data_IF_636848281324
#
_entry.id   IF_636848281324
#
_cell.length_a   1.000
_cell.length_b   1.000
_cell.length_c   1.000
_cell.angle_alpha   90.00
_cell.angle_beta   90.00
_cell.angle_gamma   90.00
#
_symmetry.space_group_name_H-M   'P 1'
#
loop_
_entity.id
_entity.type
_entity.pdbx_description
1 polymer ?
#
# COMPACT_ATOMS: atom_id res chain seq x y z
N UNK A 1 -14.20 -14.78 -5.76
CA UNK A 1 -12.52 -14.79 -5.35
C UNK A 1 -11.96 -13.43 -5.26
N UNK A 2 -11.19 -13.06 -4.62
CA UNK A 2 -10.45 -11.51 -4.18
C UNK A 2 -9.53 -11.52 -5.46
N UNK A 3 -9.26 -10.73 -6.64
CA UNK A 3 -8.38 -10.71 -7.86
C UNK A 3 -7.26 -9.72 -6.50
N UNK A 4 -6.45 -10.83 -5.74
CA UNK A 4 -5.66 -9.59 -4.49
C UNK A 4 -4.17 -9.84 -5.20
N UNK A 5 -3.38 -8.96 -5.89
CA UNK A 5 -1.80 -8.98 -6.17
C UNK A 5 -1.01 -8.48 -5.09
N UNK A 6 -0.19 -8.58 -4.76
CA UNK A 6 0.74 -8.56 -3.69
C UNK A 6 1.87 -8.88 -4.46
N UNK A 7 2.85 -7.54 -4.37
CA UNK A 7 4.33 -7.57 -4.39
C UNK A 7 5.16 -6.48 -3.70
N UNK A 8 5.77 -7.96 -2.88
CA UNK A 8 7.00 -6.83 -1.52
C UNK A 8 8.10 -7.16 -2.14
N UNK A 9 8.54 -5.97 -2.23
CA UNK A 9 10.05 -5.69 -2.45
C UNK A 9 10.52 -5.33 -1.23
N UNK A 10 12.08 -6.84 -0.91
CA UNK A 10 13.15 -7.08 -0.54
C UNK A 10 14.29 -6.91 -0.68
N UNK A 11 14.88 -6.41 0.40
CA UNK A 11 16.62 -6.14 0.45
C UNK A 11 17.00 -5.12 -0.81
N UNK A 12 16.06 -4.38 -1.18
CA UNK A 12 16.21 -2.99 -2.46
C UNK A 12 16.00 -1.67 -1.39
N UNK A 13 17.15 -1.72 -0.69
CA UNK A 13 16.94 -0.31 0.26
C UNK A 13 17.72 0.69 -0.86
N UNK A 14 18.45 0.53 -1.74
CA UNK A 14 18.58 1.42 -2.86
C UNK A 14 18.18 1.78 -3.68
N UNK A 15 16.44 1.23 -3.95
CA UNK A 15 15.58 1.61 -5.00
C UNK A 15 15.31 2.97 -5.10
N UNK A 16 15.63 3.41 -5.81
CA UNK A 16 15.59 5.16 -6.06
C UNK A 16 13.81 5.44 -6.72
N UNK A 17 13.48 6.58 -6.14
CA UNK A 17 12.45 7.41 -5.96
C UNK A 17 12.14 6.95 -7.42
N UNK A 18 12.34 7.05 -8.89
CA UNK A 18 11.96 7.16 -10.22
C UNK A 18 11.55 5.99 -10.22
N UNK A 19 12.32 4.63 -9.78
CA UNK A 19 11.99 3.43 -9.88
C UNK A 19 10.98 2.82 -9.17
N UNK A 20 10.73 3.13 -7.77
CA UNK A 20 9.63 3.16 -6.97
C UNK A 20 8.04 4.11 -7.43
N UNK A 21 8.28 4.99 -8.04
CA UNK A 21 7.34 5.89 -8.99
C UNK A 21 6.35 4.65 -9.96
N UNK A 22 7.97 4.03 -10.77
CA UNK A 22 7.63 3.23 -11.69
C UNK A 22 6.88 2.41 -11.67
N UNK A 23 6.79 1.71 -10.22
CA UNK A 23 6.13 0.41 -10.04
C UNK A 23 5.17 1.02 -9.02
N UNK A 24 5.05 2.47 -8.09
CA UNK A 24 3.00 2.18 -8.41
C UNK A 24 2.87 2.72 -9.16
N UNK A 25 2.82 3.42 -10.43
CA UNK A 25 2.10 3.68 -11.52
C UNK A 25 2.05 2.16 -12.51
N UNK A 26 2.26 1.02 -12.15
CA UNK A 26 2.32 -0.02 -12.83
C UNK A 26 1.40 -0.78 -12.33
N UNK A 27 1.41 -0.79 -10.53
CA UNK A 27 0.44 -1.22 -9.56
C UNK A 27 -0.80 -0.78 -10.15
N UNK A 28 -1.01 0.43 -10.42
CA UNK A 28 -2.10 1.26 -10.43
C UNK A 28 -2.97 1.04 -11.85
N UNK A 29 -1.73 0.77 -12.99
CA UNK A 29 -2.54 0.73 -14.08
C UNK A 29 -2.73 -1.26 -14.24
N UNK A 30 -2.11 -2.11 -13.56
CA UNK A 30 -2.54 -3.44 -13.07
C UNK A 30 -4.17 -3.43 -12.91
N UNK A 31 -4.36 -3.12 -11.80
CA UNK A 31 -5.40 -2.46 -10.51
C UNK A 31 -6.57 -2.12 -11.75
N UNK A 32 -6.71 -1.35 -12.17
CA UNK A 32 -6.89 -0.65 -13.30
C UNK A 32 -7.73 -1.80 -14.03
N UNK A 33 -6.91 -2.52 -15.01
CA UNK A 33 -7.29 -3.41 -15.69
C UNK A 33 -7.81 -4.70 -15.48
N UNK A 34 -7.38 -4.87 -14.29
CA UNK A 34 -8.04 -6.04 -13.25
C UNK A 34 -9.66 -5.99 -12.92
N UNK A 35 -9.76 -4.28 -12.68
CA UNK A 35 -11.01 -4.35 -12.64
C UNK A 35 -11.64 -3.92 -13.61
N UNK A 36 -11.18 -3.41 -14.92
CA UNK A 36 -11.80 -3.65 -15.62
C UNK A 36 -12.57 -5.46 -15.86
N UNK A 37 -11.47 -6.42 -15.96
CA UNK A 37 -11.59 -7.81 -16.52
C UNK A 37 -12.88 -7.97 -15.15
N UNK A 38 -12.91 -7.41 -13.95
CA UNK A 38 -13.90 -8.01 -13.08
C UNK A 38 -15.29 -7.65 -13.32
N UNK A 39 -15.45 -6.58 -13.82
CA UNK A 39 -16.78 -5.96 -14.79
C UNK A 39 -17.17 -6.87 -15.90
N UNK A 40 -16.34 -6.93 -16.62
CA UNK A 40 -16.36 -7.77 -17.83
C UNK A 40 -17.16 -9.31 -17.48
N UNK A 41 -16.45 -9.74 -16.46
CA UNK A 41 -16.35 -11.38 -16.12
C UNK A 41 -18.18 -11.22 -15.26
N UNK A 42 -18.37 -10.47 -15.06
CA UNK A 42 -19.67 -10.12 -13.92
C UNK A 42 -19.37 -10.10 -12.51
N UNK A 43 -17.80 -10.43 -12.41
CA UNK A 43 -17.44 -10.74 -10.94
C UNK A 43 -17.33 -9.64 -9.97
N UNK A 44 -18.01 -9.48 -8.57
CA UNK A 44 -18.08 -8.02 -7.77
C UNK A 44 -16.89 -8.54 -6.84
N UNK A 45 -15.78 -8.33 -7.40
CA UNK A 45 -14.13 -8.84 -6.35
C UNK A 45 -13.73 -6.96 -6.62
N UNK A 46 -13.64 -6.69 -5.33
CA UNK A 46 -12.24 -5.75 -5.74
C UNK A 46 -10.82 -5.85 -6.20
N UNK A 47 -10.56 -5.27 -6.73
CA UNK A 47 -9.35 -5.38 -7.82
C UNK A 47 -8.11 -4.72 -7.09
N UNK A 48 -7.25 -5.23 -6.08
CA UNK A 48 -6.57 -5.01 -5.08
C UNK A 48 -5.05 -5.19 -5.74
N UNK A 49 -4.05 -4.24 -5.79
CA UNK A 49 -2.87 -4.53 -5.75
C UNK A 49 -2.40 -3.16 -5.19
N UNK A 50 -0.93 -4.33 -4.19
CA UNK A 50 -0.65 -3.64 -3.19
C UNK A 50 1.12 -3.77 -3.69
N UNK A 51 1.84 -2.93 -3.37
CA UNK A 51 3.31 -2.95 -3.67
C UNK A 51 3.61 -2.46 -2.01
N UNK A 52 5.10 -3.28 -1.77
CA UNK A 52 5.54 -2.64 -0.25
C UNK A 52 6.91 -2.68 -0.40
N UNK A 53 7.57 -1.55 0.00
CA UNK A 53 8.64 -0.85 -0.42
C UNK A 53 9.87 -1.23 0.68
N UNK A 54 11.18 -1.33 1.45
CA UNK A 54 11.73 -1.22 1.90
C UNK A 54 11.34 0.17 2.61
N UNK A 55 11.51 0.48 4.38
CA UNK A 55 12.36 2.13 5.03
C UNK A 55 12.54 1.68 5.85
N UNK A 56 12.75 2.64 6.46
CA UNK A 56 13.44 3.42 7.47
C UNK A 56 13.18 4.13 8.44
N UNK A 57 12.61 4.96 7.99
CA UNK A 57 11.94 6.08 9.29
C UNK A 57 10.42 5.85 8.75
N UNK A 58 9.80 6.46 9.52
CA UNK A 58 8.02 6.82 9.95
C UNK A 58 8.36 8.64 9.11
N UNK A 59 6.98 8.59 8.12
CA UNK A 59 6.63 9.63 7.42
C UNK A 59 6.13 10.78 8.54
N UNK A 60 6.79 11.95 8.00
CA UNK A 60 6.88 13.18 8.79
C UNK A 60 5.24 13.14 9.22
N UNK A 61 4.68 13.38 7.99
CA UNK A 61 3.09 14.01 8.25
C UNK A 61 2.84 13.24 9.51
N UNK A 62 3.05 11.81 9.33
CA UNK A 62 2.53 10.81 10.91
C UNK A 62 2.90 11.53 11.79
N UNK A 63 1.74 12.20 12.73
CA UNK A 63 2.14 12.58 13.99
C UNK A 63 2.08 12.36 15.62
N UNK A 64 1.77 10.80 15.34
CA UNK A 64 2.53 9.82 16.30
C UNK A 64 3.09 8.74 16.31
N UNK A 65 5.06 9.49 15.92
CA UNK A 65 5.89 9.20 16.16
C UNK A 65 6.79 8.76 17.00
N UNK A 66 7.37 7.25 17.59
CA UNK A 66 7.49 7.18 18.99
C UNK A 66 8.41 6.16 18.19
N UNK A 67 9.70 5.88 19.55
CA UNK A 67 10.94 5.36 19.48
C UNK A 67 10.40 4.05 20.53
N UNK A 68 10.59 3.12 20.23
CA UNK A 68 10.32 1.61 20.53
C UNK A 68 9.31 0.65 20.26
N UNK A 69 8.78 -0.47 20.45
CA UNK A 69 8.00 -1.45 20.40
C UNK A 69 6.68 -1.23 20.66
N UNK A 70 6.34 0.02 21.53
CA UNK A 70 4.71 -0.02 22.12
C UNK A 70 4.51 1.85 21.52
N UNK A 71 3.34 1.66 20.78
CA UNK A 71 2.52 2.68 20.57
C UNK A 71 1.29 2.96 21.48
N UNK A 72 1.67 3.90 22.61
CA UNK A 72 0.47 4.32 23.37
C UNK A 72 -0.11 5.43 23.18
N UNK A 73 -1.59 5.58 21.75
CA UNK A 73 -1.87 6.36 21.40
C UNK A 73 -3.29 6.98 22.54
N UNK A 74 -3.25 8.05 23.20
CA UNK A 74 -4.68 8.78 23.07
C UNK A 74 -5.65 8.76 22.26
N UNK A 75 -6.64 8.43 22.29
CA UNK A 75 -7.71 8.92 21.27
C UNK A 75 -8.70 10.01 22.03
N UNK A 76 -9.02 10.65 21.47
CA UNK A 76 -10.27 11.89 22.01
C UNK A 76 -11.28 10.93 22.93
N UNK A 77 -12.15 11.46 23.55
CA UNK A 77 -13.33 11.11 24.12
C UNK A 77 -14.09 11.50 22.85
N UNK A 78 -15.39 10.32 22.58
CA UNK A 78 -16.08 10.27 21.48
C UNK A 78 -16.13 10.47 20.40
N UNK A 79 -15.15 9.66 19.91
CA UNK A 79 -14.74 8.99 18.19
C UNK A 79 -15.72 8.81 17.90
N UNK A 80 -16.84 8.36 18.01
CA UNK A 80 -18.20 7.65 17.33
C UNK A 80 -18.34 8.61 15.66
#
# INVERSE_FOLDING_TARGET
EQVHSKFIFTNCNNLEQVAKNSITSYAQRKSQLDALRCYEEGNVSEALVTTCFPGNEVPSWFNHRTVGSTLKLKFPPHWC
#
